data_IF_920457111027
#
_entry.id   IF_920457111027
#
_cell.length_a   1.000
_cell.length_b   1.000
_cell.length_c   1.000
_cell.angle_alpha   90.00
_cell.angle_beta   90.00
_cell.angle_gamma   90.00
#
_symmetry.space_group_name_H-M   'P 1'
#
loop_
_entity.id
_entity.type
_entity.pdbx_description
1 polymer ?
#
# COMPACT_ATOMS: atom_id res chain seq x y z
N UNK A 1 27.36 -12.77 -9.65
CA UNK A 1 26.88 -13.86 -10.05
C UNK A 1 26.17 -13.96 -11.19
N UNK A 2 25.55 -13.51 -12.09
CA UNK A 2 24.36 -13.30 -13.34
C UNK A 2 24.18 -15.10 -13.52
N UNK A 3 22.81 -15.33 -13.14
CA UNK A 3 22.39 -16.37 -13.23
C UNK A 3 20.55 -16.21 -13.81
N UNK A 4 20.74 -17.39 -14.64
CA UNK A 4 19.85 -17.14 -15.83
C UNK A 4 18.48 -18.42 -15.12
N UNK A 5 17.09 -18.63 -15.12
CA UNK A 5 16.31 -19.03 -15.28
C UNK A 5 14.96 -19.32 -16.21
N UNK A 6 14.51 -20.26 -17.02
CA UNK A 6 13.62 -20.96 -17.69
C UNK A 6 12.19 -21.01 -17.41
N UNK A 7 11.34 -20.61 -17.23
CA UNK A 7 10.04 -20.84 -16.64
C UNK A 7 9.07 -21.30 -18.02
N UNK A 8 8.57 -22.74 -18.06
CA UNK A 8 7.86 -23.52 -19.15
C UNK A 8 7.06 -23.36 -18.38
N UNK A 9 5.18 -22.37 -18.89
CA UNK A 9 4.31 -23.36 -18.42
C UNK A 9 4.10 -23.27 -17.18
N UNK A 10 4.20 -22.92 -16.34
CA UNK A 10 3.83 -22.97 -14.51
C UNK A 10 2.58 -22.40 -13.94
N UNK A 11 1.64 -23.40 -14.26
CA UNK A 11 0.16 -22.35 -13.68
C UNK A 11 0.09 -23.53 -12.40
N UNK A 12 -0.67 -23.14 -11.22
CA UNK A 12 -0.71 -23.74 -10.34
C UNK A 12 0.12 -23.75 -9.35
N UNK A 13 -0.11 -24.10 -8.15
CA UNK A 13 0.60 -24.28 -6.61
C UNK A 13 2.22 -24.45 -6.27
N UNK A 14 2.07 -25.50 -7.43
CA UNK A 14 3.65 -26.36 -7.79
C UNK A 14 4.56 -25.48 -8.51
N UNK A 15 4.02 -24.57 -9.34
CA UNK A 15 5.13 -23.15 -10.16
C UNK A 15 5.33 -22.13 -8.75
N UNK A 16 4.62 -21.55 -8.63
CA UNK A 16 4.70 -21.30 -7.53
C UNK A 16 5.81 -21.11 -6.89
N UNK A 17 5.52 -22.90 -6.33
CA UNK A 17 6.47 -22.98 -4.82
C UNK A 17 7.73 -23.30 -5.82
N UNK A 18 8.27 -23.45 -6.73
CA UNK A 18 9.49 -24.01 -7.64
C UNK A 18 9.91 -22.42 -8.15
N UNK A 19 9.43 -21.63 -7.95
CA UNK A 19 9.79 -19.98 -8.51
C UNK A 19 10.44 -19.10 -6.99
N UNK A 20 9.73 -19.24 -6.10
CA UNK A 20 10.41 -19.59 -4.62
C UNK A 20 11.55 -19.96 -4.35
N UNK A 21 11.50 -21.44 -4.59
CA UNK A 21 12.75 -21.62 -4.09
C UNK A 21 13.93 -21.61 -5.47
N UNK A 22 13.52 -21.25 -6.65
CA UNK A 22 14.93 -20.68 -7.48
C UNK A 22 15.35 -19.56 -6.64
N UNK A 23 14.44 -18.50 -6.30
CA UNK A 23 15.14 -17.10 -6.08
C UNK A 23 15.85 -17.42 -4.84
N UNK A 24 15.51 -18.23 -3.92
CA UNK A 24 15.89 -18.32 -2.62
C UNK A 24 17.41 -19.15 -2.78
N UNK A 25 17.38 -20.03 -3.59
CA UNK A 25 19.20 -20.68 -4.06
C UNK A 25 19.67 -19.96 -4.67
N UNK A 26 19.52 -18.59 -5.02
CA UNK A 26 20.30 -17.85 -5.95
C UNK A 26 20.85 -18.95 -6.90
N UNK A 27 20.84 -19.91 -7.42
CA UNK A 27 21.07 -20.43 -8.88
C UNK A 27 20.76 -20.73 -10.20
N UNK A 28 19.81 -19.27 -10.12
CA UNK A 28 18.94 -19.10 -11.87
C UNK A 28 19.09 -17.61 -12.36
N UNK A 29 19.33 -17.96 -13.50
CA UNK A 29 19.06 -16.59 -14.47
C UNK A 29 18.11 -16.74 -15.30
N UNK A 30 16.93 -15.77 -15.00
CA UNK A 30 15.91 -15.82 -16.38
C UNK A 30 15.92 -15.08 -17.37
N UNK A 31 15.90 -15.69 -18.72
CA UNK A 31 16.09 -14.78 -19.96
C UNK A 31 14.94 -14.55 -20.69
N UNK A 32 14.50 -13.68 -21.80
CA UNK A 32 13.53 -13.22 -22.56
C UNK A 32 12.72 -13.96 -23.20
N UNK A 33 11.43 -13.29 -23.38
CA UNK A 33 9.74 -13.63 -23.99
C UNK A 33 10.54 -14.04 -25.70
N UNK A 34 10.30 -15.54 -26.40
CA UNK A 34 10.09 -15.57 -27.38
C UNK A 34 8.85 -15.93 -27.59
N UNK A 35 8.16 -15.48 -28.53
CA UNK A 35 6.64 -16.25 -29.41
C UNK A 35 7.13 -16.33 -30.28
N UNK A 36 6.22 -17.41 -30.86
CA UNK A 36 6.88 -18.65 -32.03
C UNK A 36 6.54 -18.18 -33.30
N UNK A 37 6.61 -16.98 -33.34
CA UNK A 37 6.26 -16.13 -35.16
C UNK A 37 7.09 -14.88 -34.81
N UNK A 38 8.78 -15.06 -35.57
CA UNK A 38 9.25 -13.42 -35.69
C UNK A 38 11.04 -14.11 -36.28
N UNK A 39 10.91 -14.12 -37.32
CA UNK A 39 12.46 -14.41 -38.07
C UNK A 39 13.31 -13.55 -37.33
N UNK A 40 14.57 -13.78 -36.59
CA UNK A 40 15.47 -13.04 -35.98
C UNK A 40 16.14 -12.52 -37.13
N UNK A 41 16.35 -11.29 -37.06
CA UNK A 41 17.41 -10.63 -37.71
C UNK A 41 19.14 -10.92 -37.76
N UNK A 42 19.86 -11.48 -39.00
CA UNK A 42 21.06 -12.16 -39.18
C UNK A 42 22.08 -11.08 -38.39
N UNK A 43 23.03 -11.22 -37.26
CA UNK A 43 23.53 -10.62 -36.85
C UNK A 43 24.34 -11.40 -35.68
N UNK A 44 25.16 -12.69 -35.58
CA UNK A 44 25.82 -13.42 -34.32
C UNK A 44 24.72 -14.78 -33.57
N UNK A 45 25.02 -15.53 -34.56
CA UNK A 45 23.84 -16.53 -34.99
C UNK A 45 24.71 -18.13 -34.01
N UNK A 46 25.75 -18.28 -34.36
CA UNK A 46 26.24 -19.55 -33.79
C UNK A 46 26.28 -19.61 -32.21
N UNK A 47 26.62 -18.78 -31.35
CA UNK A 47 26.79 -19.63 -30.18
C UNK A 47 25.32 -18.97 -29.25
N UNK A 48 24.05 -18.53 -29.69
CA UNK A 48 22.86 -18.50 -29.12
C UNK A 48 21.70 -20.00 -30.00
N UNK A 49 22.12 -20.33 -31.13
CA UNK A 49 21.84 -21.77 -31.64
C UNK A 49 21.97 -22.86 -30.92
N UNK A 50 23.35 -23.05 -30.17
CA UNK A 50 23.31 -24.30 -29.62
C UNK A 50 22.51 -24.30 -28.47
N UNK A 51 22.82 -23.46 -27.55
CA UNK A 51 21.94 -22.63 -26.39
C UNK A 51 20.71 -22.99 -26.30
N UNK A 52 19.93 -22.45 -27.32
CA UNK A 52 18.75 -22.50 -27.53
C UNK A 52 18.37 -24.43 -28.06
N UNK A 53 18.84 -25.25 -28.68
CA UNK A 53 18.34 -26.02 -29.03
C UNK A 53 19.22 -27.48 -27.85
N UNK A 54 19.94 -26.91 -26.60
CA UNK A 54 19.64 -27.76 -25.35
C UNK A 54 19.08 -26.90 -24.57
N UNK A 55 18.40 -26.10 -25.12
CA UNK A 55 16.79 -25.93 -24.00
C UNK A 55 15.53 -26.49 -24.99
N UNK A 56 15.66 -26.66 -26.08
CA UNK A 56 14.42 -28.11 -26.80
C UNK A 56 14.65 -29.14 -26.05
N UNK A 57 15.87 -29.78 -25.71
CA UNK A 57 15.91 -30.99 -25.70
C UNK A 57 15.78 -31.01 -24.03
N UNK A 58 15.88 -29.97 -22.92
CA UNK A 58 15.40 -29.94 -21.75
C UNK A 58 14.13 -30.03 -21.86
N UNK A 59 13.16 -29.54 -22.79
CA UNK A 59 11.52 -29.40 -22.93
C UNK A 59 10.86 -30.78 -23.41
N UNK A 60 11.70 -31.67 -24.10
CA UNK A 60 11.15 -32.91 -24.51
C UNK A 60 11.41 -33.96 -23.25
N UNK A 61 11.98 -33.69 -22.48
CA UNK A 61 12.63 -34.36 -20.99
C UNK A 61 11.71 -34.43 -19.84
N UNK A 62 11.12 -32.77 -20.38
CA UNK A 62 10.15 -32.28 -18.74
C UNK A 62 8.59 -33.60 -18.19
N UNK A 63 8.99 -33.63 -17.00
CA UNK A 63 8.04 -34.54 -16.62
C UNK A 63 6.76 -34.38 -17.11
N UNK A 64 5.88 -35.41 -16.97
CA UNK A 64 4.61 -35.68 -17.45
C UNK A 64 3.42 -34.09 -16.44
N UNK A 65 3.99 -33.81 -15.08
CA UNK A 65 3.76 -32.75 -14.61
C UNK A 65 3.61 -31.35 -15.06
N UNK A 66 4.69 -31.04 -15.81
CA UNK A 66 5.05 -30.07 -16.92
C UNK A 66 4.50 -30.25 -18.25
N UNK A 67 3.49 -31.44 -18.66
CA UNK A 67 2.78 -31.34 -19.59
C UNK A 67 1.51 -30.51 -19.38
N UNK A 68 1.17 -29.95 -20.89
CA UNK A 68 -0.22 -29.00 -20.65
C UNK A 68 -1.49 -29.78 -19.95
N UNK A 69 -1.75 -29.47 -18.55
CA UNK A 69 -3.08 -29.69 -18.24
C UNK A 69 -4.15 -28.40 -19.15
N UNK A 70 -5.36 -28.62 -19.45
CA UNK A 70 -6.03 -27.79 -20.04
C UNK A 70 -6.26 -26.26 -19.69
N UNK A 71 -5.92 -26.06 -18.89
CA UNK A 71 -5.86 -24.95 -17.91
C UNK A 71 -4.13 -24.12 -18.57
N UNK A 72 -4.41 -23.20 -19.88
CA UNK A 72 -3.90 -21.79 -20.00
C UNK A 72 -3.49 -21.05 -18.96
N UNK A 73 -2.51 -20.30 -18.90
CA UNK A 73 -2.16 -19.27 -17.96
C UNK A 73 -3.28 -18.30 -18.06
N UNK A 74 -3.73 -18.05 -16.82
CA UNK A 74 -4.49 -17.09 -16.34
C UNK A 74 -4.04 -15.57 -16.29
N UNK A 75 -4.39 -14.36 -16.53
CA UNK A 75 -3.64 -13.52 -16.77
C UNK A 75 -3.22 -13.29 -15.09
N UNK A 76 -4.18 -13.07 -13.73
CA UNK A 76 -3.78 -13.39 -13.05
C UNK A 76 -2.73 -14.22 -12.40
N UNK A 77 -2.46 -15.26 -13.12
CA UNK A 77 -0.67 -16.35 -12.48
C UNK A 77 -0.03 -15.22 -12.76
N UNK A 78 0.43 -14.47 -14.43
CA UNK A 78 1.75 -13.99 -14.94
C UNK A 78 1.58 -12.72 -14.12
N UNK A 79 0.82 -11.78 -13.52
CA UNK A 79 1.10 -10.89 -12.94
C UNK A 79 1.97 -11.12 -11.39
N UNK A 80 1.29 -11.94 -10.96
CA UNK A 80 1.82 -12.75 -9.69
C UNK A 80 2.92 -12.97 -9.33
N UNK A 81 3.41 -13.49 -10.55
CA UNK A 81 4.82 -14.16 -10.69
C UNK A 81 5.95 -12.55 -10.93
N UNK A 82 5.48 -11.99 -12.21
CA UNK A 82 6.75 -10.87 -12.67
C UNK A 82 6.40 -9.54 -11.11
N UNK A 83 5.28 -9.60 -10.15
CA UNK A 83 5.60 -8.78 -9.12
C UNK A 83 5.95 -9.63 -8.09
N UNK A 84 6.13 -10.67 -7.55
CA UNK A 84 6.86 -11.53 -6.89
C UNK A 84 8.29 -11.65 -7.32
N UNK A 85 8.79 -12.01 -8.71
CA UNK A 85 10.10 -11.53 -8.70
C UNK A 85 11.00 -10.38 -8.74
N UNK A 86 10.40 -9.06 -8.64
CA UNK A 86 10.77 -7.98 -8.29
C UNK A 86 10.98 -7.74 -6.70
N UNK A 87 9.59 -8.54 -6.11
CA UNK A 87 9.68 -7.55 -4.92
C UNK A 87 10.63 -8.35 -3.51
N UNK A 88 10.78 -9.83 -4.62
CA UNK A 88 11.96 -11.09 -3.78
C UNK A 88 13.35 -10.52 -4.03
N UNK A 89 13.33 -9.55 -4.92
CA UNK A 89 15.07 -9.14 -5.58
C UNK A 89 15.21 -7.44 -4.65
N UNK A 90 14.12 -6.91 -4.38
CA UNK A 90 14.26 -5.65 -3.64
C UNK A 90 15.13 -5.76 -2.20
N UNK A 91 15.69 -5.23 -2.38
CA UNK A 91 16.70 -4.65 -1.00
C UNK A 91 17.07 -2.97 -0.95
N UNK A 92 17.20 -2.22 0.33
CA UNK A 92 17.09 -1.23 0.93
C UNK A 92 18.07 -1.16 1.27
N UNK A 93 19.45 -0.46 0.44
CA UNK A 93 20.89 -0.02 0.39
C UNK A 93 21.48 1.45 0.34
N UNK A 94 20.28 2.41 0.69
CA UNK A 94 20.87 3.61 0.09
C UNK A 94 21.59 3.72 1.67
N UNK A 95 21.95 3.80 2.12
CA UNK A 95 22.84 3.83 3.62
C UNK A 95 24.24 3.06 3.40
N UNK A 96 24.19 1.51 2.59
CA UNK A 96 24.84 0.75 2.81
C UNK A 96 26.26 1.52 2.09
N UNK A 97 27.72 1.32 2.54
CA UNK A 97 28.74 1.34 1.95
C UNK A 97 29.65 0.07 1.39
N UNK A 98 28.80 -1.28 1.20
CA UNK A 98 29.25 -2.24 0.67
C UNK A 98 29.75 -2.31 -0.36
N UNK A 99 30.27 -2.98 -1.14
CA UNK A 99 30.47 -3.43 -2.53
C UNK A 99 29.16 -3.61 -3.10
N UNK A 100 29.22 -3.14 -4.37
CA UNK A 100 27.76 -3.44 -5.15
C UNK A 100 27.69 -5.33 -5.38
N UNK A 101 28.36 -6.19 -5.69
CA UNK A 101 28.47 -7.61 -5.80
C UNK A 101 28.08 -8.39 -4.53
N UNK A 102 28.35 -7.59 -3.46
CA UNK A 102 27.62 -7.85 -1.86
C UNK A 102 25.86 -7.53 -1.93
N UNK A 103 25.40 -6.90 -2.33
CA UNK A 103 23.83 -5.97 -2.06
C UNK A 103 23.63 -7.55 -2.62
N UNK A 104 23.64 -8.48 -3.10
CA UNK A 104 22.45 -9.88 -3.84
C UNK A 104 22.75 -9.89 -5.08
N UNK A 105 21.68 -10.51 -5.63
CA UNK A 105 21.42 -10.51 -6.75
C UNK A 105 21.08 -9.49 -7.62
N UNK A 106 20.88 -9.28 -9.20
CA UNK A 106 20.01 -8.32 -9.66
C UNK A 106 19.29 -9.15 -10.50
N UNK A 107 17.88 -9.34 -10.86
CA UNK A 107 17.48 -10.55 -11.80
C UNK A 107 17.43 -9.26 -13.43
N UNK A 108 18.59 -9.32 -14.33
CA UNK A 108 18.49 -8.69 -15.45
C UNK A 108 17.37 -8.82 -16.24
N UNK A 109 16.95 -9.81 -16.60
CA UNK A 109 16.08 -10.60 -17.50
C UNK A 109 15.20 -11.65 -17.30
N UNK A 110 13.93 -11.96 -17.48
CA UNK A 110 12.88 -12.90 -17.67
C UNK A 110 12.59 -13.41 -18.52
N UNK A 111 12.23 -14.85 -19.04
CA UNK A 111 11.69 -15.18 -20.35
C UNK A 111 10.63 -16.40 -19.62
N UNK A 112 9.50 -15.83 -20.44
CA UNK A 112 8.02 -16.44 -20.34
C UNK A 112 7.70 -17.27 -21.59
N UNK A 113 7.87 -18.51 -21.52
CA UNK A 113 7.19 -18.77 -22.90
C UNK A 113 5.13 -19.26 -22.83
N UNK A 114 4.83 -18.97 -23.65
CA UNK A 114 3.97 -19.58 -24.02
C UNK A 114 3.51 -20.18 -24.89
N UNK A 115 2.41 -21.36 -25.12
CA UNK A 115 2.37 -22.52 -25.67
C UNK A 115 1.29 -21.91 -26.86
N UNK A 116 0.70 -21.37 -26.06
CA UNK A 116 -0.77 -21.01 -26.55
C UNK A 116 -1.86 -19.33 -27.42
N UNK A 117 -0.70 -19.21 -27.88
CA UNK A 117 -1.06 -17.80 -28.66
C UNK A 117 -1.02 -16.47 -27.83
N UNK A 118 -1.80 -16.59 -26.35
CA UNK A 118 -1.81 -15.66 -25.60
C UNK A 118 -0.82 -14.60 -24.87
N UNK A 119 -0.28 -14.23 -26.37
CA UNK A 119 0.97 -13.58 -26.13
C UNK A 119 -0.20 -12.08 -25.56
N UNK A 120 -0.64 -11.19 -25.79
CA UNK A 120 -1.31 -10.11 -25.18
C UNK A 120 -1.43 -10.53 -24.01
N UNK A 121 -2.39 -11.18 -23.20
CA UNK A 121 -2.95 -11.29 -22.44
C UNK A 121 -1.59 -11.72 -20.98
N UNK A 122 -0.62 -12.55 -21.72
CA UNK A 122 0.94 -12.53 -21.06
C UNK A 122 1.78 -11.08 -20.66
N UNK A 123 1.70 -10.44 -22.08
CA UNK A 123 2.26 -9.40 -22.27
C UNK A 123 1.48 -7.80 -21.11
N UNK A 124 0.08 -8.33 -20.80
CA UNK A 124 -0.45 -7.09 -20.06
C UNK A 124 -0.34 -7.53 -18.25
N UNK A 125 -0.54 -8.94 -18.36
CA UNK A 125 -0.04 -9.90 -16.72
C UNK A 125 1.86 -9.35 -16.28
N UNK A 126 2.46 -9.16 -17.73
CA UNK A 126 3.66 -8.96 -16.81
C UNK A 126 4.10 -7.37 -16.48
N UNK A 127 3.27 -6.49 -17.59
CA UNK A 127 3.19 -5.22 -16.98
C UNK A 127 2.56 -4.82 -15.94
N UNK A 128 1.92 -5.81 -15.78
CA UNK A 128 0.59 -5.23 -15.05
C UNK A 128 1.14 -5.84 -13.20
N UNK A 129 2.39 -6.73 -12.90
CA UNK A 129 3.36 -7.42 -12.43
C UNK A 129 3.87 -5.97 -11.41
N UNK A 130 4.84 -5.76 -12.62
CA UNK A 130 5.75 -4.84 -12.34
C UNK A 130 5.31 -3.53 -11.95
N UNK A 131 4.05 -2.77 -12.54
CA UNK A 131 3.44 -1.80 -12.39
C UNK A 131 3.17 -1.73 -10.95
N UNK A 132 2.25 -3.01 -10.34
CA UNK A 132 2.09 -3.35 -8.94
C UNK A 132 3.38 -3.13 -7.56
N UNK A 133 4.58 -4.37 -8.42
CA UNK A 133 5.71 -4.64 -7.87
C UNK A 133 6.96 -3.28 -7.45
N UNK A 134 6.34 -1.94 -8.89
CA UNK A 134 7.38 -0.20 -8.39
C UNK A 134 6.18 0.02 -7.67
N UNK A 135 5.21 -0.04 -7.40
CA UNK A 135 4.13 0.94 -6.28
C UNK A 135 4.44 0.18 -4.80
N UNK A 136 4.52 -1.05 -4.82
CA UNK A 136 5.11 -1.96 -3.51
C UNK A 136 6.81 -1.19 -2.82
N UNK A 137 7.26 -1.50 -4.09
CA UNK A 137 8.53 -0.42 -3.82
C UNK A 137 8.93 0.54 -3.45
N UNK A 138 8.12 1.51 -4.08
CA UNK A 138 7.95 2.75 -3.80
C UNK A 138 7.85 2.78 -1.98
N UNK A 139 5.95 2.47 -1.55
CA UNK A 139 6.21 2.16 -0.34
C UNK A 139 6.90 2.14 0.28
N UNK A 140 8.00 0.54 -0.20
CA UNK A 140 9.00 0.34 0.85
C UNK A 140 9.94 1.41 1.24
N UNK A 141 10.28 2.20 -0.08
CA UNK A 141 11.67 2.88 -0.31
C UNK A 141 11.19 4.12 1.54
N UNK A 142 10.19 4.57 0.88
CA UNK A 142 9.30 5.53 1.83
C UNK A 142 9.58 5.04 3.13
N UNK A 143 8.64 4.07 3.53
CA UNK A 143 8.74 3.50 4.92
C UNK A 143 10.78 3.32 5.72
N UNK A 144 11.42 2.66 4.86
CA UNK A 144 12.80 2.33 4.88
C UNK A 144 13.86 3.19 5.55
N UNK A 145 13.15 4.40 4.27
CA UNK A 145 13.72 5.84 4.85
C UNK A 145 14.01 6.53 6.22
N UNK A 146 15.32 6.62 6.90
CA UNK A 146 15.41 6.98 8.51
C UNK A 146 14.77 8.07 8.85
N UNK A 147 14.13 8.43 9.87
CA UNK A 147 13.29 9.48 10.49
C UNK A 147 13.99 10.91 10.16
N UNK A 148 15.49 10.89 9.95
CA UNK A 148 16.06 12.03 10.15
C UNK A 148 15.98 12.68 8.30
N UNK A 149 16.00 11.83 7.27
CA UNK A 149 15.84 11.87 6.11
C UNK A 149 14.52 12.18 5.46
N UNK A 150 13.05 11.00 6.04
CA UNK A 150 12.05 11.19 5.88
C UNK A 150 11.16 11.62 6.59
N UNK A 151 11.34 13.28 6.71
CA UNK A 151 10.25 14.17 7.68
C UNK A 151 9.48 14.56 6.59
N UNK A 152 8.31 14.78 7.19
CA UNK A 152 6.93 15.58 6.93
C UNK A 152 7.06 16.12 5.80
N UNK A 153 8.35 17.24 5.16
CA UNK A 153 8.19 17.70 4.23
C UNK A 153 8.82 16.76 3.33
N UNK A 154 9.64 16.33 3.07
CA UNK A 154 10.34 15.25 2.76
C UNK A 154 9.42 14.69 1.94
N UNK A 155 8.53 14.01 3.00
CA UNK A 155 7.07 13.25 2.17
C UNK A 155 6.60 14.19 0.90
N UNK A 156 6.45 15.41 2.09
CA UNK A 156 5.94 16.24 0.70
C UNK A 156 6.61 16.30 -0.57
N UNK A 157 7.42 16.74 -0.45
CA UNK A 157 8.42 16.79 -1.92
C UNK A 157 8.49 15.44 -2.51
N UNK A 158 8.43 14.03 -1.95
CA UNK A 158 7.71 12.88 -2.85
C UNK A 158 6.75 12.63 -3.26
N UNK A 159 5.58 13.38 -2.83
CA UNK A 159 4.38 14.07 -3.28
C UNK A 159 4.56 14.66 -4.52
N UNK A 160 4.98 15.41 -4.47
CA UNK A 160 5.43 16.78 -5.82
C UNK A 160 6.26 15.94 -6.93
N UNK A 161 7.15 15.39 -6.69
CA UNK A 161 8.01 14.01 -7.50
C UNK A 161 6.81 13.23 -7.85
N UNK A 162 6.44 12.39 -7.30
CA UNK A 162 5.49 11.54 -7.69
C UNK A 162 4.30 12.11 -9.05
N UNK A 163 3.47 13.47 -8.51
CA UNK A 163 2.67 14.44 -9.47
C UNK A 163 3.59 14.44 -10.84
N UNK A 164 4.11 14.85 -10.72
CA UNK A 164 5.37 15.68 -11.26
C UNK A 164 5.66 14.22 -12.66
N UNK A 165 6.26 12.90 -12.14
CA UNK A 165 6.44 12.03 -13.09
C UNK A 165 4.81 11.32 -13.71
N UNK A 166 4.15 11.40 -12.88
CA UNK A 166 2.48 10.86 -13.14
C UNK A 166 1.48 11.72 -13.95
N UNK A 167 1.50 13.07 -13.50
CA UNK A 167 0.79 14.09 -13.90
C UNK A 167 -0.66 13.79 -13.25
N UNK A 168 -0.31 13.77 -11.48
CA UNK A 168 -1.10 13.95 -10.67
C UNK A 168 -1.18 15.47 -10.37
N UNK A 169 -2.48 16.25 -9.71
CA UNK A 169 -2.56 17.32 -9.24
C UNK A 169 -1.97 17.17 -7.29
N UNK A 170 -1.35 17.84 -7.56
CA UNK A 170 -0.34 17.86 -6.05
C UNK A 170 -0.55 19.20 -5.00
N UNK A 171 -0.86 19.04 -3.81
CA UNK A 171 -0.90 20.16 -2.81
C UNK A 171 -0.72 19.79 -1.73
N UNK A 172 0.11 20.08 -1.37
CA UNK A 172 1.16 20.49 -0.02
C UNK A 172 0.97 21.53 0.66
N UNK A 173 0.08 21.14 1.74
CA UNK A 173 0.16 22.55 3.14
C UNK A 173 1.31 22.61 4.07
N UNK A 174 1.80 23.87 4.17
CA UNK A 174 2.44 23.99 5.33
C UNK A 174 1.93 24.29 6.14
N UNK A 175 2.85 24.19 7.75
CA UNK A 175 2.54 25.01 9.24
C UNK A 175 1.43 25.87 8.61
N UNK A 176 1.79 26.96 8.14
CA UNK A 176 1.53 28.21 8.31
C UNK A 176 -0.46 28.25 7.05
N UNK A 177 -0.59 27.43 6.20
CA UNK A 177 -1.22 27.12 5.47
C UNK A 177 -2.79 26.33 6.62
N UNK A 178 -1.52 25.43 7.63
CA UNK A 178 -2.69 24.36 8.31
C UNK A 178 -3.39 25.31 9.50
N UNK A 179 -2.51 26.35 9.65
CA UNK A 179 -3.10 26.94 10.89
C UNK A 179 -4.39 28.29 10.23
N UNK A 180 -4.26 28.71 9.13
CA UNK A 180 -5.14 29.46 8.06
C UNK A 180 -6.43 28.66 8.54
N UNK A 181 -6.35 27.32 7.63
CA UNK A 181 -7.56 26.42 7.71
C UNK A 181 -7.81 25.58 9.03
N UNK A 182 -7.26 25.70 9.50
CA UNK A 182 -7.89 25.19 11.40
C UNK A 182 -7.49 23.77 11.12
N UNK A 183 -6.51 23.34 10.76
CA UNK A 183 -5.91 21.80 11.14
C UNK A 183 -5.88 21.35 12.65
N UNK A 184 -6.46 21.41 13.88
CA UNK A 184 -5.73 21.39 14.60
C UNK A 184 -5.47 20.04 15.38
N UNK A 185 -5.50 19.53 14.76
CA UNK A 185 -5.12 17.89 14.69
C UNK A 185 -3.70 17.61 14.63
N UNK A 186 -3.84 18.11 13.11
CA UNK A 186 -2.32 18.00 13.18
C UNK A 186 -1.28 18.93 13.56
N UNK A 187 -1.71 19.94 13.70
CA UNK A 187 -0.63 20.92 14.60
C UNK A 187 -0.41 20.44 15.95
N UNK A 188 -1.34 20.40 16.19
CA UNK A 188 -1.02 19.74 18.14
C UNK A 188 0.24 18.60 18.04
N UNK A 189 -0.06 17.58 17.30
CA UNK A 189 0.69 16.80 17.31
C UNK A 189 1.79 16.99 16.47
N UNK A 190 2.44 17.84 15.90
CA UNK A 190 3.39 18.05 15.08
C UNK A 190 4.21 19.25 16.00
N UNK A 191 3.55 20.09 17.00
CA UNK A 191 3.59 21.16 17.90
C UNK A 191 5.21 20.82 18.60
N UNK A 192 5.37 19.30 19.15
CA UNK A 192 6.31 19.19 19.81
C UNK A 192 8.03 18.70 18.92
N UNK A 193 7.56 18.98 17.67
CA UNK A 193 8.80 18.62 16.73
C UNK A 193 9.62 19.97 16.15
N UNK A 194 10.86 20.35 15.80
CA UNK A 194 11.36 21.14 14.64
C UNK A 194 10.86 20.69 13.40
N UNK A 195 10.42 19.66 12.72
CA UNK A 195 10.43 19.34 11.55
C UNK A 195 8.26 20.00 11.56
N UNK A 196 8.51 20.85 10.93
CA UNK A 196 6.80 21.30 10.57
C UNK A 196 5.92 20.31 10.08
N UNK A 197 4.85 20.07 10.64
CA UNK A 197 3.73 19.38 9.80
C UNK A 197 3.59 19.86 7.95
N UNK A 198 3.00 18.75 7.91
CA UNK A 198 2.66 19.08 5.99
C UNK A 198 1.02 18.28 6.05
N UNK A 199 0.28 18.73 5.28
CA UNK A 199 -0.83 17.88 4.72
C UNK A 199 -0.79 17.72 3.19
N UNK A 200 -0.92 16.62 2.80
CA UNK A 200 -0.49 16.65 1.45
C UNK A 200 -1.46 15.89 0.58
N UNK A 201 -2.24 16.43 -0.16
CA UNK A 201 -3.42 16.06 -1.48
C UNK A 201 -2.62 15.42 -2.34
N UNK A 202 -3.12 14.53 -2.85
CA UNK A 202 -2.22 13.70 -4.28
C UNK A 202 -3.70 13.33 -4.88
N UNK A 203 -4.45 14.05 -6.13
CA UNK A 203 -5.25 13.44 -7.23
C UNK A 203 -4.89 12.95 -8.31
N UNK A 204 -5.47 11.75 -8.42
CA UNK A 204 -5.55 11.03 -9.98
C UNK A 204 -6.89 11.23 -10.67
N UNK A 205 -6.82 11.07 -11.91
CA UNK A 205 -8.56 11.34 -12.61
C UNK A 205 -9.23 12.36 -12.55
N UNK A 206 -10.62 12.75 -12.84
CA UNK A 206 -10.88 13.67 -12.49
C UNK A 206 -12.91 13.48 -11.73
N UNK A 207 -13.67 13.95 -10.96
CA UNK A 207 -15.11 14.04 -10.87
C UNK A 207 -15.07 13.94 -12.23
N UNK A 208 -16.45 13.24 -12.52
CA UNK A 208 -17.65 13.33 -14.25
C UNK A 208 -18.62 12.70 -13.31
N UNK A 209 -19.43 13.16 -13.95
CA UNK A 209 -20.81 12.55 -14.07
C UNK A 209 -20.28 10.07 -14.20
N UNK A 210 -20.92 9.88 -12.93
CA UNK A 210 -20.92 8.27 -13.06
C UNK A 210 -18.97 7.62 -12.65
N UNK A 211 -18.17 9.04 -12.31
CA UNK A 211 -16.81 8.38 -12.18
C UNK A 211 -16.74 8.06 -10.25
N UNK A 212 -16.68 6.90 -9.84
CA UNK A 212 -16.63 7.17 -8.39
C UNK A 212 -15.36 7.98 -8.31
N UNK A 213 -15.67 8.43 -7.34
CA UNK A 213 -14.13 9.58 -5.74
C UNK A 213 -14.30 8.20 -5.38
N UNK A 214 -12.79 8.13 -5.07
CA UNK A 214 -12.57 6.90 -3.63
C UNK A 214 -11.00 7.81 -3.10
N UNK A 215 -11.19 8.27 -1.60
CA UNK A 215 -10.38 9.08 -0.73
C UNK A 215 -9.65 7.60 -0.61
N UNK A 216 -8.02 7.80 -0.69
CA UNK A 216 -7.61 7.38 0.27
C UNK A 216 -6.73 7.55 1.51
N UNK A 217 -7.31 7.49 2.82
CA UNK A 217 -6.25 8.14 4.05
C UNK A 217 -5.03 7.66 4.75
N UNK A 218 -4.25 8.34 4.60
CA UNK A 218 -2.90 7.74 5.42
C UNK A 218 -2.22 8.50 6.18
N UNK A 219 -1.90 7.81 7.17
CA UNK A 219 -1.56 8.45 8.46
C UNK A 219 0.48 8.49 8.33
N UNK A 220 0.36 9.51 7.90
CA UNK A 220 1.93 9.83 7.35
C UNK A 220 3.01 10.50 8.46
N UNK A 221 2.53 9.41 9.96
CA UNK A 221 3.49 9.89 11.07
C UNK A 221 5.03 9.66 10.62
N UNK A 222 6.10 10.74 10.11
CA UNK A 222 7.37 10.39 10.27
C UNK A 222 8.32 9.93 10.85
N UNK A 223 7.97 9.95 12.24
CA UNK A 223 8.26 9.47 13.55
C UNK A 223 7.53 9.88 14.76
N UNK A 224 7.57 8.32 15.04
CA UNK A 224 7.03 8.63 16.79
C UNK A 224 7.22 7.88 17.69
N UNK A 225 7.79 8.96 18.80
CA UNK A 225 8.68 8.70 20.11
C UNK A 225 7.07 8.60 21.39
N UNK A 226 5.81 8.44 20.83
CA UNK A 226 4.73 9.00 21.66
C UNK A 226 4.61 10.18 22.10
N UNK A 227 5.59 10.84 22.07
CA UNK A 227 5.63 12.33 22.68
C UNK A 227 5.50 12.44 24.04
N UNK A 228 5.04 13.28 25.24
CA UNK A 228 5.13 13.05 26.45
C UNK A 228 4.58 11.64 26.85
N UNK A 229 3.81 11.08 26.61
CA UNK A 229 3.59 9.80 26.62
C UNK A 229 4.50 8.36 25.92
N UNK A 230 6.15 8.78 26.36
CA UNK A 230 7.61 8.37 25.49
C UNK A 230 7.16 6.91 25.53
N UNK A 231 7.40 6.31 25.00
CA UNK A 231 7.34 4.85 24.44
C UNK A 231 8.83 4.40 25.20
N UNK A 232 8.55 2.82 25.03
CA UNK A 232 9.91 2.49 25.47
C UNK A 232 11.07 2.30 24.30
N UNK A 233 12.65 2.40 24.77
CA UNK A 233 13.30 2.06 23.76
C UNK A 233 13.15 1.42 22.67
N UNK A 234 12.90 0.08 23.10
CA UNK A 234 12.70 -0.74 22.21
C UNK A 234 11.03 -0.81 20.88
N UNK A 235 10.04 -0.43 21.62
CA UNK A 235 8.78 0.14 20.83
C UNK A 235 9.46 0.85 19.95
N UNK A 236 10.11 2.18 20.26
CA UNK A 236 10.83 3.20 19.12
C UNK A 236 11.46 2.71 18.29
N UNK A 237 12.15 1.83 17.91
CA UNK A 237 13.47 1.45 17.05
C UNK A 237 12.70 1.57 15.82
N UNK A 238 11.78 1.11 15.49
CA UNK A 238 10.74 1.26 14.16
C UNK A 238 9.58 2.15 13.67
N UNK A 239 10.23 3.23 14.68
CA UNK A 239 9.09 3.93 14.37
C UNK A 239 9.17 4.68 13.30
N UNK A 240 10.09 5.03 12.56
CA UNK A 240 9.98 5.83 11.24
C UNK A 240 9.24 4.96 10.51
N UNK A 241 8.44 3.61 10.57
CA UNK A 241 7.34 2.91 9.84
C UNK A 241 5.73 3.67 10.05
N UNK A 242 6.13 4.49 11.08
CA UNK A 242 4.74 4.82 11.29
C UNK A 242 4.30 5.67 10.18
N UNK A 243 4.41 5.89 8.73
CA UNK A 243 3.82 6.44 8.44
C UNK A 243 3.82 5.44 7.00
N UNK A 244 3.67 3.93 7.16
CA UNK A 244 2.94 3.13 6.54
C UNK A 244 2.10 3.36 5.32
N UNK A 245 0.95 3.75 6.32
CA UNK A 245 -0.21 4.17 5.83
C UNK A 245 -0.58 5.35 4.60
N UNK A 246 0.31 6.29 4.98
CA UNK A 246 1.09 7.40 3.69
C UNK A 246 1.23 6.88 2.68
N UNK A 247 2.39 5.84 2.95
CA UNK A 247 3.23 5.01 1.86
C UNK A 247 2.36 4.10 1.15
N UNK A 248 1.81 3.56 1.98
CA UNK A 248 0.51 2.79 0.40
C UNK A 248 -0.29 3.73 -0.19
N UNK A 249 -0.71 4.92 0.20
CA UNK A 249 -1.39 5.38 -0.38
C UNK A 249 -0.67 6.04 -1.69
N UNK A 250 0.59 6.15 -1.29
CA UNK A 250 1.63 6.71 -2.70
C UNK A 250 2.18 5.31 -3.74
N UNK A 251 2.14 4.52 -2.92
CA UNK A 251 2.21 2.99 -4.35
C UNK A 251 0.80 2.90 -4.91
N UNK A 252 -0.29 2.86 -4.12
CA UNK A 252 -1.81 2.69 -4.50
C UNK A 252 -1.48 3.84 -5.62
N UNK A 253 -1.73 5.16 -5.64
CA UNK A 253 -2.16 5.67 -6.88
C UNK A 253 -1.13 6.11 -7.85
N UNK A 254 0.46 5.42 -7.55
CA UNK A 254 0.75 5.49 -8.61
C UNK A 254 0.66 4.30 -9.60
N UNK A 255 0.01 3.08 -9.21
CA UNK A 255 -0.25 1.87 -9.55
C UNK A 255 -1.59 2.23 -10.62
N UNK A 256 -2.69 2.89 -9.41
CA UNK A 256 -3.55 3.71 -10.54
C UNK A 256 -3.43 4.32 -11.65
N UNK A 257 -2.43 5.23 -11.60
CA UNK A 257 -2.17 5.88 -13.10
C UNK A 257 -1.51 4.99 -13.60
N UNK A 258 -0.40 4.53 -13.26
CA UNK A 258 0.29 3.93 -14.43
C UNK A 258 -0.87 2.80 -15.42
N UNK A 259 -1.88 2.03 -14.44
CA UNK A 259 -2.70 1.34 -14.78
C UNK A 259 -3.67 1.66 -16.18
N UNK A 260 -3.81 2.94 -15.63
CA UNK A 260 -4.77 4.43 -16.19
C UNK A 260 -6.14 3.58 -15.65
N UNK A 261 -6.62 3.66 -14.27
CA UNK A 261 -7.87 3.32 -13.99
C UNK A 261 -9.33 4.43 -14.08
N UNK A 262 -9.72 3.80 -14.33
CA UNK A 262 -11.04 5.13 -14.87
C UNK A 262 -11.80 5.63 -13.72
N UNK A 263 -11.26 6.06 -13.01
CA UNK A 263 -11.57 6.67 -11.18
C UNK A 263 -11.15 7.59 -10.86
N UNK A 264 -11.66 8.77 -10.43
CA UNK A 264 -11.21 9.63 -9.56
C UNK A 264 -10.44 9.16 -7.62
N UNK A 265 -9.42 9.41 -8.03
CA UNK A 265 -8.69 8.68 -6.50
C UNK A 265 -8.01 9.85 -5.67
N UNK A 266 -8.18 10.09 -5.07
CA UNK A 266 -7.89 11.07 -4.00
C UNK A 266 -7.32 10.55 -2.69
N UNK A 267 -5.57 10.33 -2.48
CA UNK A 267 -4.43 10.65 -1.63
C UNK A 267 -4.59 11.75 -0.71
N UNK A 268 -4.65 11.62 0.22
CA UNK A 268 -5.04 12.47 1.57
C UNK A 268 -4.22 11.51 3.00
N UNK A 269 -2.97 12.75 2.94
CA UNK A 269 -2.00 12.30 3.85
C UNK A 269 -1.12 13.52 4.98
N UNK A 270 -2.15 13.01 6.42
CA UNK A 270 -1.78 13.82 7.46
C UNK A 270 -0.46 13.14 7.90
N UNK A 271 0.65 14.48 7.75
CA UNK A 271 2.38 14.29 7.86
C UNK A 271 2.28 15.07 9.02
N UNK A 272 3.22 14.53 10.20
CA UNK A 272 3.92 15.33 11.54
C UNK A 272 4.58 14.45 12.15
N UNK A 273 5.65 14.36 12.64
CA UNK A 273 6.20 13.92 13.92
C UNK A 273 5.79 14.17 15.62
N UNK A 274 5.67 13.21 16.02
CA UNK A 274 5.16 12.95 17.28
C UNK A 274 6.57 13.10 18.01
N UNK A 275 7.22 14.35 19.02
CA UNK A 275 8.22 14.86 19.76
C UNK A 275 7.82 14.78 20.77
N UNK A 276 8.40 14.37 22.37
CA UNK A 276 8.39 15.03 23.29
C UNK A 276 9.57 16.76 23.23
N UNK A 277 9.19 17.27 23.71
CA UNK A 277 9.62 18.75 23.88
C UNK A 277 8.92 20.28 25.01
N UNK A 278 9.62 20.92 25.11
CA UNK A 278 8.59 22.24 25.90
C UNK A 278 7.77 22.56 25.15
N UNK A 279 7.15 22.35 23.63
CA UNK A 279 6.38 22.59 22.93
C UNK A 279 5.07 22.19 23.14
N UNK A 280 5.66 20.39 23.17
CA UNK A 280 4.71 19.63 22.40
C UNK A 280 2.94 19.37 23.47
N UNK A 281 2.09 18.91 23.10
CA UNK A 281 1.16 18.74 23.20
C UNK A 281 1.26 17.34 25.03
N UNK A 282 0.23 18.03 25.38
CA UNK A 282 0.67 16.76 26.86
C UNK A 282 -1.13 16.24 27.25
N UNK A 283 -1.23 15.38 28.10
CA UNK A 283 -2.03 14.32 28.89
C UNK A 283 -2.76 15.30 29.06
N UNK A 284 -4.29 15.37 29.28
CA UNK A 284 -5.11 16.81 29.60
C UNK A 284 -5.33 18.23 28.98
N UNK A 285 -4.87 18.14 27.66
CA UNK A 285 -5.10 19.00 26.65
C UNK A 285 -5.74 18.65 25.98
N UNK A 286 -6.93 19.50 25.71
CA UNK A 286 -8.15 19.66 24.62
C UNK A 286 -7.65 20.40 23.45
N UNK A 287 -7.58 18.94 22.63
CA UNK A 287 -7.35 19.82 21.19
C UNK A 287 -9.18 19.96 20.39
N UNK A 288 -8.69 20.74 19.33
CA UNK A 288 -9.83 21.39 18.40
C UNK A 288 -9.39 21.14 17.29
N UNK A 289 -10.29 19.82 16.47
CA UNK A 289 -9.62 19.40 15.12
C UNK A 289 -10.80 20.55 13.94
N UNK A 290 -9.96 20.05 12.69
CA UNK A 290 -10.84 20.89 11.55
C UNK A 290 -12.08 20.98 11.51
N UNK A 291 -12.80 19.45 12.17
CA UNK A 291 -14.45 19.54 11.91
C UNK A 291 -15.31 20.13 13.32
N UNK A 292 -14.49 21.18 13.74
CA UNK A 292 -14.62 21.63 15.25
C UNK A 292 -14.90 21.09 16.38
N UNK A 293 -14.99 20.10 16.26
CA UNK A 293 -15.20 18.61 17.06
C UNK A 293 -13.87 19.21 18.11
N UNK A 294 -14.07 18.15 19.48
CA UNK A 294 -13.05 18.78 20.54
C UNK A 294 -12.58 17.25 21.31
N UNK A 295 -11.38 16.94 20.97
CA UNK A 295 -10.52 15.91 21.44
C UNK A 295 -9.85 16.27 22.68
N UNK A 296 -10.39 15.78 24.08
CA UNK A 296 -9.66 14.81 25.07
C UNK A 296 -8.38 14.41 25.13
N UNK A 297 -7.16 14.67 25.14
CA UNK A 297 -5.87 14.18 25.09
C UNK A 297 -5.51 13.68 26.65
N UNK A 298 -5.85 12.07 26.46
CA UNK A 298 -5.53 11.20 27.46
C UNK A 298 -3.71 10.48 27.28
N UNK A 299 -3.51 10.28 26.38
CA UNK A 299 -2.40 9.80 25.70
C UNK A 299 -2.00 10.19 24.65
N UNK A 300 -0.71 11.17 24.81
CA UNK A 300 0.18 11.40 23.65
C UNK A 300 0.37 10.63 22.27
N UNK A 301 0.79 9.25 23.01
CA UNK A 301 0.77 8.13 21.83
C UNK A 301 -0.16 6.96 21.45
N UNK A 302 -1.01 8.12 21.53
CA UNK A 302 -2.55 7.82 20.39
C UNK A 302 -3.01 9.08 19.41
N UNK A 303 -2.06 9.16 19.19
CA UNK A 303 -1.70 10.46 17.93
C UNK A 303 -2.22 10.60 16.71
N UNK A 304 -2.07 8.96 16.33
CA UNK A 304 -2.25 8.86 14.48
C UNK A 304 -3.88 9.18 14.83
N UNK A 305 -4.59 8.29 15.40
CA UNK A 305 -6.13 9.35 14.99
C UNK A 305 -6.42 10.57 15.24
N UNK A 306 -5.82 11.33 16.26
CA UNK A 306 -5.77 12.70 15.79
C UNK A 306 -5.36 13.80 14.73
N UNK A 307 -4.30 13.36 14.33
CA UNK A 307 -3.67 14.04 12.72
C UNK A 307 -5.12 12.55 11.86
N UNK A 308 -5.27 11.77 12.02
CA UNK A 308 -6.42 11.80 10.98
C UNK A 308 -7.98 12.20 11.04
N UNK A 309 -7.85 12.20 12.38
CA UNK A 309 -9.55 12.87 11.81
C UNK A 309 -9.62 14.32 11.18
N UNK A 310 -8.35 15.04 11.21
CA UNK A 310 -9.01 16.15 9.99
C UNK A 310 -8.70 15.63 8.55
N UNK A 311 -7.66 15.02 8.23
CA UNK A 311 -8.11 14.13 7.10
C UNK A 311 -9.44 13.44 6.52
N UNK A 312 -9.98 12.91 7.73
CA UNK A 312 -10.98 12.06 7.25
C UNK A 312 -11.69 13.17 7.04
N UNK A 313 -12.34 13.76 7.83
CA UNK A 313 -13.12 15.03 7.83
C UNK A 313 -13.29 16.00 6.33
N UNK A 314 -11.59 16.19 6.03
CA UNK A 314 -11.14 16.88 5.34
C UNK A 314 -11.87 16.32 3.42
N UNK A 315 -11.87 14.94 3.58
CA UNK A 315 -11.81 14.21 2.65
C UNK A 315 -13.38 14.22 2.01
N UNK A 316 -14.18 14.93 3.14
CA UNK A 316 -15.75 14.78 2.57
C UNK A 316 -15.72 16.02 1.89
N UNK A 317 -15.49 17.03 1.51
CA UNK A 317 -15.17 17.26 0.34
C UNK A 317 -14.76 17.00 -1.28
N UNK A 318 -14.57 15.86 -1.08
CA UNK A 318 -15.07 15.09 -2.25
C UNK A 318 -16.52 14.71 -2.79
N UNK A 319 -17.00 14.42 -1.62
CA UNK A 319 -18.55 14.01 -1.92
C UNK A 319 -18.16 12.18 -2.30
N UNK A 320 -17.19 11.47 -1.35
CA UNK A 320 -16.57 10.23 -2.01
C UNK A 320 -17.37 9.41 -1.50
N UNK A 321 -17.61 8.14 -2.51
CA UNK A 321 -18.32 7.43 -2.75
C UNK A 321 -17.48 6.21 -1.51
N UNK A 322 -16.76 6.09 -1.50
CA UNK A 322 -15.70 5.38 -0.55
C UNK A 322 -14.76 6.07 0.21
N UNK A 323 -14.27 5.98 1.15
CA UNK A 323 -13.19 6.56 2.12
C UNK A 323 -12.65 5.24 2.69
N UNK A 324 -11.11 5.19 2.69
CA UNK A 324 -10.75 3.74 2.90
C UNK A 324 -9.25 4.89 3.44
N UNK A 325 -8.95 4.18 4.85
CA UNK A 325 -7.75 5.13 5.89
C UNK A 325 -7.14 3.90 6.14
N UNK A 326 -5.83 4.06 6.03
CA UNK A 326 -5.09 3.06 5.87
C UNK A 326 -4.04 3.60 7.23
N UNK A 327 -3.32 3.12 8.54
CA UNK A 327 -2.65 3.13 9.62
C UNK A 327 -1.76 2.21 10.26
N UNK A 328 -0.95 2.59 10.92
CA UNK A 328 0.25 1.90 12.00
C UNK A 328 -0.22 2.18 13.07
N UNK A 329 -1.63 1.95 13.65
CA UNK A 329 -2.54 2.74 14.47
C UNK A 329 -2.40 2.16 15.87
N UNK A 330 -2.77 0.91 16.36
CA UNK A 330 -2.58 0.59 17.37
C UNK A 330 -1.53 -0.95 17.60
N UNK A 331 -0.86 -0.65 18.58
CA UNK A 331 -0.44 -2.48 19.13
C UNK A 331 -1.51 -3.26 19.41
N UNK A 332 -2.60 -3.25 20.07
CA UNK A 332 -3.79 -3.76 20.45
C UNK A 332 -3.94 -4.78 19.06
N UNK A 333 -4.03 -4.16 17.74
CA UNK A 333 -4.19 -5.29 16.56
C UNK A 333 -3.07 -6.12 16.29
N UNK A 334 -1.74 -5.57 16.70
CA UNK A 334 -0.56 -6.87 16.68
C UNK A 334 -0.58 -7.88 17.50
N UNK A 335 -1.19 -7.82 18.49
CA UNK A 335 -1.79 -8.57 19.64
C UNK A 335 -3.51 -9.36 19.41
N UNK A 336 -4.01 -9.39 18.48
CA UNK A 336 -5.10 -9.56 18.51
C UNK A 336 -4.61 -10.53 16.97
N UNK A 337 -3.80 -10.11 15.94
CA UNK A 337 -3.93 -10.75 14.42
C UNK A 337 -2.38 -11.01 14.37
N UNK A 338 -1.77 -10.14 14.96
CA UNK A 338 -0.07 -10.66 14.81
C UNK A 338 0.14 -10.28 13.43
N UNK A 339 1.60 -10.44 12.62
CA UNK A 339 1.59 -10.16 11.38
C UNK A 339 1.02 -11.40 10.05
N UNK A 340 -0.16 -11.39 10.14
CA UNK A 340 -0.52 -12.41 9.33
C UNK A 340 -2.02 -11.44 8.64
N UNK A 341 -2.82 -10.76 9.32
CA UNK A 341 -3.93 -10.10 8.67
C UNK A 341 -3.52 -8.92 8.90
N UNK A 342 -4.23 -7.51 8.45
CA UNK A 342 -4.75 -6.44 8.88
C UNK A 342 -6.53 -5.94 9.28
N UNK A 343 -6.19 -5.68 10.68
CA UNK A 343 -7.26 -5.35 11.04
C UNK A 343 -8.38 -4.36 10.18
N UNK A 344 -9.47 -4.34 9.87
CA UNK A 344 -10.42 -3.50 9.81
C UNK A 344 -11.52 -3.34 10.31
N UNK A 345 -11.91 -2.25 10.54
CA UNK A 345 -13.38 -1.62 10.89
C UNK A 345 -14.15 -0.66 10.07
N UNK A 346 -15.26 -1.06 9.87
CA UNK A 346 -15.74 -0.41 8.47
C UNK A 346 -17.16 0.29 9.15
N UNK A 347 -18.14 1.23 8.40
CA UNK A 347 -19.41 1.90 9.00
C UNK A 347 -20.53 1.41 7.60
N UNK A 348 -19.36 0.54 6.75
CA UNK A 348 -20.78 0.02 5.65
C UNK A 348 -20.54 -1.88 4.97
N UNK A 349 -21.55 -2.53 5.35
CA UNK A 349 -20.77 -3.98 5.27
C UNK A 349 -20.35 -3.95 3.76
N UNK A 350 -21.22 -3.38 2.89
CA UNK A 350 -21.29 -3.74 1.44
C UNK A 350 -19.63 -3.61 1.00
N UNK A 351 -19.30 -1.80 1.54
CA UNK A 351 -17.68 -1.48 1.28
C UNK A 351 -16.63 -2.79 2.09
N UNK A 352 -17.23 -3.02 3.34
CA UNK A 352 -16.01 -4.24 4.09
C UNK A 352 -15.81 -5.36 3.57
N UNK A 353 -17.16 -5.95 2.63
CA UNK A 353 -17.22 -7.35 1.94
C UNK A 353 -16.46 -7.00 0.79
N UNK A 354 -16.20 -5.50 -0.10
CA UNK A 354 -15.65 -5.79 -1.29
C UNK A 354 -13.69 -5.60 -0.30
N UNK A 355 -13.47 -5.07 0.75
CA UNK A 355 -12.28 -4.93 1.02
C UNK A 355 -11.58 -6.38 1.23
N UNK A 356 -12.53 -6.95 2.18
CA UNK A 356 -12.24 -8.86 2.36
C UNK A 356 -11.93 -9.48 0.90
N UNK A 357 -12.41 -9.26 -0.12
CA UNK A 357 -12.03 -9.89 -1.20
C UNK A 357 -11.54 -9.55 -2.00
N UNK A 358 -11.25 -8.26 -2.28
CA UNK A 358 -9.28 -7.33 -2.52
C UNK A 358 -8.25 -7.93 -1.50
N UNK A 359 -8.57 -7.90 -0.59
CA UNK A 359 -7.80 -8.59 0.56
C UNK A 359 -7.17 -10.28 0.18
N UNK A 360 -8.45 -11.05 -0.10
CA UNK A 360 -7.93 -12.40 -0.59
C UNK A 360 -7.67 -12.20 -1.75
N UNK A 361 -7.53 -11.50 -2.74
CA UNK A 361 -7.11 -11.49 -4.26
C UNK A 361 -5.64 -11.10 -4.30
N UNK A 362 -5.65 -10.40 -3.52
CA UNK A 362 -3.97 -9.77 -3.30
C UNK A 362 -3.00 -10.42 -2.47
N UNK A 363 -3.43 -11.38 -1.47
CA UNK A 363 -3.15 -12.18 -0.33
C UNK A 363 -2.55 -11.48 0.91
N UNK A 364 -2.88 -9.96 0.91
CA UNK A 364 -3.19 -9.12 2.04
C UNK A 364 -3.99 -9.09 2.98
N UNK A 365 -4.50 -10.70 3.60
CA UNK A 365 -5.81 -10.79 4.46
C UNK A 365 -6.32 -9.46 5.30
N UNK A 366 -7.80 -9.51 5.22
CA UNK A 366 -8.03 -8.52 6.01
C UNK A 366 -9.18 -9.32 7.08
N UNK A 367 -9.17 -8.87 8.26
CA UNK A 367 -10.09 -9.78 9.11
C UNK A 367 -10.83 -8.48 9.62
N UNK A 368 -12.19 -8.80 9.50
CA UNK A 368 -13.61 -7.55 9.90
C UNK A 368 -13.17 -7.96 11.08
N UNK A 369 -13.34 -6.28 12.25
CA UNK A 369 -13.44 -6.67 13.46
C UNK A 369 -14.90 -5.85 14.12
N UNK A 370 -15.56 -5.86 15.07
CA UNK A 370 -17.28 -5.20 14.99
C UNK A 370 -17.10 -3.75 15.56
N UNK A 371 -17.68 -3.08 15.35
CA UNK A 371 -17.54 -1.45 15.07
C UNK A 371 -19.69 -1.04 15.32
N UNK A 372 -20.04 -1.79 17.04
CA UNK A 372 -21.09 -1.23 17.62
C UNK A 372 -21.12 -0.09 18.71
N UNK A 373 -22.41 0.38 18.94
CA UNK A 373 -22.59 1.37 19.06
C UNK A 373 -21.74 1.20 21.03
N UNK A 374 -21.08 0.65 21.49
CA UNK A 374 -20.98 0.49 22.97
C UNK A 374 -19.58 0.90 22.72
N UNK A 375 -18.68 0.89 21.56
CA UNK A 375 -17.35 0.92 21.00
C UNK A 375 -17.35 2.32 21.14
N UNK A 376 -18.34 2.96 20.07
CA UNK A 376 -18.23 4.65 20.55
C UNK A 376 -18.88 5.16 21.83
N UNK A 377 -19.55 4.71 22.26
CA UNK A 377 -19.95 5.09 24.27
C UNK A 377 -18.18 4.99 24.81
N UNK A 378 -17.04 4.16 24.65
CA UNK A 378 -16.07 4.12 25.28
C UNK A 378 -15.14 5.23 24.87
N UNK A 379 -15.73 5.86 24.17
CA UNK A 379 -14.34 7.37 23.96
C UNK A 379 -15.40 8.25 24.06
N UNK A 380 -16.22 8.42 24.30
CA UNK A 380 -16.93 10.00 25.02
C UNK A 380 -16.32 10.73 26.10
N UNK A 381 -16.31 11.82 26.10
CA UNK A 381 -15.47 12.52 27.17
C UNK A 381 -16.54 13.20 28.06
N UNK A 382 -15.81 13.63 29.45
CA UNK A 382 -16.76 14.23 30.51
C UNK A 382 -16.10 16.12 29.98
N UNK A 383 -15.61 16.21 29.11
CA UNK A 383 -14.93 17.81 29.45
C UNK A 383 -14.73 18.01 27.60
N UNK A 384 -14.99 17.16 26.50
CA UNK A 384 -14.25 17.11 25.54
C UNK A 384 -15.57 16.15 24.15
N UNK A 385 -15.97 16.77 23.10
CA UNK A 385 -16.72 15.84 22.49
C UNK A 385 -16.27 14.20 22.61
N UNK A 386 -14.98 13.90 22.48
CA UNK A 386 -14.30 13.03 22.28
C UNK A 386 -13.04 12.81 22.84
N UNK A 387 -12.80 11.87 23.42
CA UNK A 387 -11.33 11.35 23.86
C UNK A 387 -10.66 10.60 23.14
N UNK A 388 -9.23 10.74 22.89
CA UNK A 388 -8.49 9.97 22.17
C UNK A 388 -8.11 8.27 22.48
N UNK A 389 -8.88 8.05 24.43
CA UNK A 389 -7.87 6.80 24.30
C UNK A 389 -9.57 5.92 24.97
N UNK A 390 -10.04 4.82 24.68
CA UNK A 390 -11.16 4.32 24.98
C UNK A 390 -10.89 3.31 25.99
N UNK A 391 -9.74 3.03 26.66
CA UNK A 391 -9.05 2.13 27.54
C UNK A 391 -8.38 1.18 27.18
N UNK A 392 -7.74 0.07 27.75
CA UNK A 392 -7.02 -1.01 27.51
C UNK A 392 -7.89 -1.89 26.72
N UNK A 393 -8.73 -2.19 26.94
CA UNK A 393 -9.87 -3.57 25.92
C UNK A 393 -10.55 -2.85 25.03
N UNK A 394 -10.57 -3.42 24.01
CA UNK A 394 -10.99 -3.26 22.25
C UNK A 394 -10.00 -2.22 21.61
N UNK A 395 -8.76 -1.76 22.16
CA UNK A 395 -8.20 -0.85 21.59
C UNK A 395 -8.27 -0.64 20.28
N UNK A 396 -7.92 -1.49 19.26
CA UNK A 396 -8.01 -1.55 17.35
C UNK A 396 -9.68 -0.86 17.41
N UNK A 397 -10.93 -1.59 18.33
CA UNK A 397 -11.75 -0.90 17.36
C UNK A 397 -12.71 0.11 18.27
N UNK A 398 -12.07 0.45 19.40
CA UNK A 398 -12.17 2.14 20.46
C UNK A 398 -11.20 2.93 18.86
N UNK A 399 -10.47 2.80 18.38
CA UNK A 399 -9.81 3.30 17.48
C UNK A 399 -10.57 3.60 16.23
N UNK A 400 -10.93 2.49 15.65
CA UNK A 400 -12.12 2.41 14.39
C UNK A 400 -13.53 3.75 14.80
N UNK A 401 -13.57 3.38 15.85
CA UNK A 401 -15.16 4.00 16.57
C UNK A 401 -14.49 5.66 16.69
N UNK A 402 -13.21 5.96 17.17
CA UNK A 402 -12.98 7.33 17.11
C UNK A 402 -12.76 8.06 15.76
N UNK A 403 -12.02 7.38 15.00
CA UNK A 403 -12.18 7.62 13.29
C UNK A 403 -13.27 7.86 12.89
N UNK A 404 -14.39 7.25 12.63
CA UNK A 404 -16.04 6.83 11.92
C UNK A 404 -16.47 8.04 12.42
N UNK A 405 -16.10 8.66 13.45
CA UNK A 405 -16.71 9.61 13.79
C UNK A 405 -16.39 11.00 13.15
N UNK A 406 -15.49 11.04 12.57
CA UNK A 406 -14.93 12.40 11.81
C UNK A 406 -15.51 12.16 10.03
N UNK A 407 -16.06 10.95 9.56
CA UNK A 407 -16.62 11.16 7.80
C UNK A 407 -17.99 11.36 8.15
N UNK A 408 -18.78 11.64 8.74
CA UNK A 408 -20.13 12.28 8.61
C UNK A 408 -20.89 10.88 8.23
N UNK A 409 -21.59 11.13 7.07
CA UNK A 409 -22.39 9.78 6.46
C UNK A 409 -21.92 8.92 5.09
N UNK A 410 -20.97 8.99 4.67
CA UNK A 410 -19.71 8.63 4.15
C UNK A 410 -19.28 7.48 4.37
N UNK A 411 -19.41 6.59 3.85
CA UNK A 411 -18.87 4.79 3.87
C UNK A 411 -17.16 5.13 4.03
N UNK A 412 -17.15 4.24 5.41
CA UNK A 412 -15.43 4.28 5.65
C UNK A 412 -15.09 2.66 6.14
N UNK A 413 -14.10 2.34 5.24
CA UNK A 413 -13.45 1.39 5.68
C UNK A 413 -12.03 1.89 6.33
N UNK A 414 -11.62 1.64 7.82
CA UNK A 414 -10.32 1.63 8.39
C UNK A 414 -9.52 0.38 8.69
N UNK A 415 -8.47 0.49 7.94
CA UNK A 415 -7.37 -0.73 7.73
C UNK A 415 -6.51 -0.54 8.75
N UNK A 416 -6.11 -0.98 10.09
CA UNK A 416 -4.86 -0.88 10.92
C UNK A 416 -3.87 -1.88 10.35
N UNK A 417 -2.95 -1.45 9.63
CA UNK A 417 -2.05 -1.90 9.75
C UNK A 417 -1.03 -2.30 10.12
N UNK A 418 -1.02 -2.16 11.68
CA UNK A 418 0.26 -2.16 12.28
C UNK A 418 1.11 -3.18 12.38
N UNK A 419 0.21 -4.33 12.32
CA UNK A 419 0.83 -5.56 12.12
C UNK A 419 1.53 -6.24 11.55
N UNK A 420 1.34 -5.80 9.85
CA UNK A 420 1.70 -6.04 8.62
C UNK A 420 2.81 -4.97 8.07
N UNK A 421 2.47 -3.94 8.42
CA UNK A 421 3.45 -2.91 7.93
C UNK A 421 5.06 -2.71 7.99
N UNK A 422 5.59 -3.68 8.75
CA UNK A 422 7.13 -3.62 9.31
C UNK A 422 7.21 -5.41 9.42
N UNK A 423 8.83 -5.87 8.89
CA UNK A 423 9.10 -7.21 9.68
C UNK A 423 10.60 -7.48 9.88
N UNK A 424 10.65 -7.93 11.20
CA UNK A 424 12.24 -8.04 11.52
C UNK A 424 12.89 -9.13 10.70
N UNK A 425 12.58 -9.62 10.24
CA UNK A 425 12.78 -11.17 9.47
C UNK A 425 12.04 -11.38 8.68
N UNK A 426 11.83 -12.14 7.32
CA UNK A 426 11.29 -11.64 6.26
C UNK A 426 10.04 -13.37 6.68
N UNK A 427 9.02 -12.97 6.45
CA UNK A 427 7.64 -14.51 6.58
C UNK A 427 7.91 -14.49 5.45
N UNK A 428 7.80 -13.94 4.27
CA UNK A 428 7.19 -14.53 2.89
C UNK A 428 8.43 -14.31 2.06
N UNK A 429 8.27 -15.20 0.96
CA UNK A 429 9.85 -15.34 -0.10
C UNK A 429 9.84 -13.65 -0.87
N UNK A 430 8.66 -12.84 -0.67
CA UNK A 430 8.89 -11.28 -1.32
C UNK A 430 9.26 -10.61 -0.08
N UNK A 431 9.38 -10.71 0.85
CA UNK A 431 9.32 -9.56 2.67
C UNK A 431 11.12 -9.72 2.19
N UNK A 432 11.69 -8.24 2.66
CA UNK A 432 12.90 -8.09 2.71
C UNK A 432 12.57 -7.12 4.69
N UNK A 433 13.73 -7.42 4.81
CA UNK A 433 13.51 -6.70 6.26
C UNK A 433 13.57 -5.35 6.13
N UNK A 434 12.03 -4.70 6.91
CA UNK A 434 11.97 -3.53 7.16
C UNK A 434 10.50 -3.26 6.48
N UNK A 435 10.25 -2.20 5.31
CA UNK A 435 8.50 -2.13 5.20
C UNK A 435 8.43 -3.21 3.87
N UNK A 436 7.16 -3.51 4.49
CA UNK A 436 6.69 -4.44 3.65
C UNK A 436 6.09 -4.16 2.56
N UNK A 437 5.32 -2.75 2.75
CA UNK A 437 4.55 -2.33 1.16
C UNK A 437 2.96 -2.41 1.23
N UNK A 438 2.70 -3.19 2.18
CA UNK A 438 1.21 -3.45 2.76
C UNK A 438 0.30 -2.59 2.35
N UNK A 439 -0.61 -2.80 1.86
CA UNK A 439 -1.62 -2.12 1.40
C UNK A 439 -1.93 -1.48 0.01
N UNK A 440 -0.67 -1.42 -0.85
CA UNK A 440 -0.48 -1.70 -1.92
C UNK A 440 -1.45 -2.44 -3.07
N UNK A 441 -0.99 -3.86 -2.87
CA UNK A 441 -1.61 -4.75 -3.84
C UNK A 441 -2.98 -4.34 -3.33
N UNK A 442 -3.62 -4.93 -1.80
CA UNK A 442 -4.84 -4.68 -1.71
C UNK A 442 -5.37 -3.43 -2.38
N UNK A 443 -5.42 -2.17 -2.38
CA UNK A 443 -5.78 -0.91 -2.71
C UNK A 443 -5.61 -1.08 -4.55
N UNK A 444 -4.72 -1.92 -4.71
CA UNK A 444 -5.10 -1.91 -6.31
C UNK A 444 -5.87 -2.95 -6.93
N UNK A 445 -5.91 -3.89 -6.03
CA UNK A 445 -7.40 -5.37 -6.36
C UNK A 445 -8.54 -4.25 -5.89
N UNK A 446 -8.58 -3.46 -4.58
CA UNK A 446 -10.49 -2.85 -4.28
C UNK A 446 -10.56 -2.06 -5.27
N UNK A 447 -9.33 -1.19 -6.29
CA UNK A 447 -9.46 -0.01 -6.99
C UNK A 447 -9.92 -0.78 -8.22
N UNK A 448 -9.24 -1.57 -8.86
CA UNK A 448 -9.74 -2.42 -10.26
C UNK A 448 -11.14 -3.28 -10.29
N UNK A 449 -11.87 -3.49 -8.93
CA UNK A 449 -13.11 -3.69 -8.70
C UNK A 449 -14.15 -2.89 -8.96
N UNK A 450 -13.69 -1.94 -8.45
CA UNK A 450 -14.58 -0.18 -8.70
C UNK A 450 -14.36 0.27 -10.11
N UNK A 451 -13.23 0.02 -10.79
CA UNK A 451 -12.70 0.41 -12.25
C UNK A 451 -13.96 -0.68 -13.35
N UNK A 452 -13.87 -1.68 -12.86
CA UNK A 452 -14.48 -2.86 -13.13
C UNK A 452 -15.85 -2.83 -13.67
N UNK A 453 -16.39 -2.46 -12.20
CA UNK A 453 -17.90 -1.90 -12.02
C UNK A 453 -18.67 -0.78 -12.72
N UNK A 454 -17.61 0.44 -13.22
CA UNK A 454 -17.42 1.35 -13.52
C UNK A 454 -17.97 1.03 -15.28
N UNK A 455 -16.99 0.36 -16.09
CA UNK A 455 -17.26 0.11 -17.32
C UNK A 455 -18.33 -1.00 -17.35
N UNK A 456 -18.71 -1.80 -16.74
CA UNK A 456 -20.11 -2.77 -16.82
C UNK A 456 -20.81 -1.57 -17.09
N UNK A 457 -21.16 -0.85 -16.29
CA UNK A 457 -22.43 0.50 -15.82
C UNK A 457 -22.27 1.16 -17.51
N UNK A 458 -21.31 1.53 -17.87
CA UNK A 458 -21.21 2.36 -19.13
C UNK A 458 -21.64 1.29 -20.02
N UNK A 459 -21.10 0.25 -20.40
CA UNK A 459 -21.37 -0.52 -21.36
C UNK A 459 -23.13 -0.88 -21.81
N UNK A 460 -23.51 -1.32 -20.51
CA UNK A 460 -25.05 -1.26 -20.43
C UNK A 460 -25.72 -0.56 -20.59
N UNK A 461 -25.52 1.07 -20.24
CA UNK A 461 -26.27 2.16 -20.61
C UNK A 461 -25.68 2.59 -22.05
N UNK A 462 -24.86 2.17 -22.59
CA UNK A 462 -24.82 2.09 -24.44
C UNK A 462 -25.50 0.89 -25.26
N UNK A 463 -26.48 0.12 -24.58
CA UNK A 463 -27.14 -0.91 -24.93
C UNK A 463 -28.45 -0.47 -25.25
N UNK A 464 -29.23 0.35 -24.83
CA UNK A 464 -30.59 0.80 -24.67
C UNK A 464 -30.50 1.85 -26.34
N UNK A 465 -30.55 1.14 -27.38
CA UNK A 465 -31.45 1.69 -28.76
C UNK A 465 -32.79 1.60 -28.47
N UNK A 466 -33.71 3.36 -28.26
CA UNK A 466 -35.39 3.16 -28.23
C UNK A 466 -35.18 2.82 -29.77
N UNK A 467 -36.90 1.74 -29.46
CA UNK A 467 -37.32 1.45 -30.85
C UNK A 467 -38.40 2.20 -31.39
#
# INVERSE_FOLDING_TARGET
MKRKLAVVGAAGRVGKRIIALAVESGKFTVVGAAGAQGQPEEHEEEDRTEHLLDQRDALEDAPEWLAPGEQGWLFGDVYVFFEGMELGAYRYHVYRTMPSDEHGFVVESATVYSRDGAQEEVRDGIATGQTIARGVTLARDLVNGPGYAMTPARLGEEAIALGERLGLAVTVLDQAQLTEQGFGGILAVGKGSMNEPRFIVMEYGSASDGTPTICLVGKGLTFDSGGLSLKPAEAMETMKSDMGGAAAVFGALQVAAELGLPLHVVGLIASAENMPSSTAYRPGDIVRTLSGKTIEVLNTDAEGRIILSDALFYAQRYEPTAIVNLATLTGAIIIALGPHAIGMMSTDQALADRMIRAGEASHERVWQLPLWDEYHEMIKSEVADLKNLGGRPAGSITAGAFLAAFVGDYPLVHLDIAGTAWVDKPTKAYHAHGGTGVGVHLLTEFLSAYAQDTRSLAAGAGGARPS
#
